data_IF_523371708373
#
_entry.id   IF_523371708373
#
_cell.length_a   1.000
_cell.length_b   1.000
_cell.length_c   1.000
_cell.angle_alpha   90.00
_cell.angle_beta   90.00
_cell.angle_gamma   90.00
#
_symmetry.space_group_name_H-M   'P 1'
#
loop_
_entity.id
_entity.type
_entity.pdbx_description
1 polymer ?
#
# COMPACT_ATOMS: atom_id res chain seq x y z
N UNK A 1 11.52 8.67 -8.95
CA UNK A 1 10.08 7.27 -8.54
C UNK A 1 10.88 7.09 -6.77
N UNK A 2 9.94 7.11 -5.57
CA UNK A 2 10.72 6.98 -4.42
C UNK A 2 10.94 5.27 -4.10
N UNK A 3 12.50 5.18 -4.00
CA UNK A 3 12.41 3.97 -3.43
C UNK A 3 11.43 3.12 -2.74
N UNK A 4 10.96 2.97 -1.86
CA UNK A 4 10.17 2.68 -0.97
C UNK A 4 8.86 2.69 -1.52
N UNK A 5 8.65 3.13 -2.53
CA UNK A 5 6.89 2.78 -3.11
C UNK A 5 7.47 1.43 -4.39
N UNK A 6 8.05 1.84 -4.90
CA UNK A 6 9.00 0.80 -5.83
C UNK A 6 9.06 -0.71 -5.36
N UNK A 7 9.91 -0.48 -4.42
CA UNK A 7 9.93 -1.94 -3.29
C UNK A 7 8.79 -2.35 -2.68
N UNK A 8 8.00 -1.81 -2.25
CA UNK A 8 6.67 -1.64 -1.97
C UNK A 8 5.54 -2.73 -3.08
N UNK A 9 5.88 -1.86 -4.18
CA UNK A 9 4.87 -2.70 -5.34
C UNK A 9 5.69 -3.97 -5.29
N UNK A 10 7.04 -3.55 -5.61
CA UNK A 10 7.52 -5.35 -6.19
C UNK A 10 7.06 -6.46 -4.88
N UNK A 11 6.93 -6.01 -3.88
CA UNK A 11 6.54 -6.97 -2.86
C UNK A 11 5.01 -7.42 -2.97
N UNK A 12 4.41 -6.55 -3.01
CA UNK A 12 2.69 -7.04 -3.57
C UNK A 12 2.25 -7.98 -4.56
N UNK A 13 3.27 -7.21 -5.55
CA UNK A 13 3.08 -7.83 -6.89
C UNK A 13 4.19 -9.56 -6.30
N UNK A 14 4.86 -9.45 -5.58
CA UNK A 14 5.05 -11.27 -5.66
C UNK A 14 4.67 -11.59 -4.62
N UNK A 15 3.66 -11.16 -3.80
CA UNK A 15 3.25 -11.75 -2.53
C UNK A 15 3.81 -11.66 -1.26
N UNK A 16 4.66 -11.34 -1.36
CA UNK A 16 5.54 -11.05 -0.24
C UNK A 16 5.56 -9.94 1.11
N UNK A 17 4.71 -10.42 1.54
CA UNK A 17 3.91 -9.83 2.75
C UNK A 17 5.22 -9.51 4.03
N UNK A 18 6.28 -10.87 4.20
CA UNK A 18 7.02 -10.46 5.05
C UNK A 18 8.00 -9.38 4.68
N UNK A 19 8.39 -9.06 4.01
CA UNK A 19 9.12 -8.11 3.00
C UNK A 19 8.45 -7.05 3.13
N UNK A 20 6.88 -6.77 2.89
CA UNK A 20 6.02 -5.78 2.75
C UNK A 20 5.89 -4.79 4.23
N UNK A 21 5.20 -6.29 5.21
CA UNK A 21 5.33 -5.85 6.19
C UNK A 21 6.06 -4.49 7.36
N UNK A 22 7.58 -4.57 7.09
CA UNK A 22 8.30 -3.34 7.66
C UNK A 22 8.24 -2.38 7.05
N UNK A 23 7.80 -2.09 5.78
CA UNK A 23 7.67 -0.90 4.86
C UNK A 23 6.37 -0.12 5.38
N UNK A 24 5.51 -0.74 6.08
CA UNK A 24 4.30 -0.33 6.10
C UNK A 24 4.31 0.52 7.61
N UNK A 25 3.83 1.28 7.56
CA UNK A 25 3.50 1.77 9.37
C UNK A 25 2.72 1.29 10.15
N UNK A 26 2.57 1.14 11.41
CA UNK A 26 1.74 0.61 12.05
C UNK A 26 0.24 1.03 12.24
N UNK A 27 -0.18 2.35 11.66
CA UNK A 27 -1.09 3.50 11.56
C UNK A 27 -1.34 3.47 10.13
N UNK A 28 -1.13 3.17 9.24
CA UNK A 28 -0.90 3.33 7.74
C UNK A 28 -2.65 3.36 7.43
N UNK A 29 -2.69 4.79 6.66
CA UNK A 29 -4.29 4.59 6.38
C UNK A 29 -3.85 4.43 4.71
N UNK A 30 -4.48 3.35 4.21
CA UNK A 30 -4.54 3.26 2.68
C UNK A 30 -6.43 3.58 1.99
N UNK A 31 -6.13 4.43 1.47
CA UNK A 31 -7.58 4.74 0.08
C UNK A 31 -7.38 3.96 -1.16
N UNK A 32 -8.35 3.20 -1.22
CA UNK A 32 -8.67 2.21 -1.82
C UNK A 32 -9.30 2.87 -3.61
N UNK A 33 -9.49 2.85 -4.84
CA UNK A 33 -9.86 3.77 -5.85
C UNK A 33 -11.61 3.93 -5.64
N UNK A 34 -12.15 3.50 -4.96
CA UNK A 34 -13.59 4.24 -4.71
C UNK A 34 -13.87 4.68 -3.16
N UNK A 35 -12.37 5.52 -2.77
CA UNK A 35 -12.33 6.45 -1.57
C UNK A 35 -12.36 5.58 -0.70
N UNK A 36 -12.74 4.40 -0.38
CA UNK A 36 -12.67 3.77 1.26
C UNK A 36 -11.70 3.60 1.80
N UNK A 37 -11.22 3.93 2.80
CA UNK A 37 -10.06 4.00 3.58
C UNK A 37 -9.98 3.11 4.73
N UNK A 38 -8.78 1.76 4.27
CA UNK A 38 -8.21 0.88 5.10
C UNK A 38 -7.28 1.34 6.13
N UNK A 39 -7.62 1.15 7.69
CA UNK A 39 -6.91 1.25 8.55
C UNK A 39 -5.98 0.46 9.31
N UNK A 40 -4.52 0.75 9.81
CA UNK A 40 -3.72 -0.03 10.76
C UNK A 40 -2.77 -1.06 9.31
N UNK A 41 -1.50 -1.34 9.86
CA UNK A 41 -0.89 -2.60 9.21
C UNK A 41 -1.53 -3.96 8.68
N UNK A 42 -1.89 -4.62 9.37
CA UNK A 42 -2.56 -5.93 9.91
C UNK A 42 -3.91 -5.95 8.98
N UNK A 43 -4.64 -4.97 8.74
CA UNK A 43 -5.81 -5.02 8.41
C UNK A 43 -5.78 -4.54 6.75
N UNK A 44 -4.52 -3.64 6.68
CA UNK A 44 -4.28 -3.64 4.57
C UNK A 44 -3.87 -5.14 4.32
N UNK A 45 -2.65 -5.88 4.98
CA UNK A 45 -1.86 -7.09 4.55
C UNK A 45 -2.88 -8.13 4.46
N UNK A 46 -3.80 -7.95 5.72
CA UNK A 46 -4.96 -9.38 5.31
C UNK A 46 -6.02 -8.88 3.89
N UNK A 47 -6.56 -7.15 3.55
CA UNK A 47 -7.25 -7.24 2.78
C UNK A 47 -6.29 -7.76 0.90
N UNK A 48 -4.85 -6.77 1.48
CA UNK A 48 -4.06 -7.53 0.06
C UNK A 48 -3.83 -8.61 -0.41
N UNK A 49 -3.70 -9.52 0.67
CA UNK A 49 -3.85 -11.22 0.68
C UNK A 49 -5.10 -11.80 -0.30
N UNK A 50 -6.05 -11.10 0.65
CA UNK A 50 -7.83 -11.57 0.34
C UNK A 50 -7.66 -11.21 -1.47
N UNK A 51 -7.51 -9.62 -1.64
CA UNK A 51 -7.78 -9.23 -3.31
C UNK A 51 -6.25 -9.45 -4.24
N UNK A 52 -7.01 -9.01 -5.32
CA UNK A 52 -6.01 -8.97 -6.13
C UNK A 52 -5.32 -7.30 -6.38
N UNK A 53 -4.23 -7.16 -5.54
CA UNK A 53 -3.69 -5.79 -5.51
C UNK A 53 -3.40 -5.27 -7.22
N UNK A 54 -3.31 -3.86 -6.99
CA UNK A 54 -2.52 -3.31 -8.25
C UNK A 54 -1.47 -3.17 -8.54
N UNK A 55 -0.62 -2.78 -9.03
CA UNK A 55 0.83 -3.21 -9.48
C UNK A 55 1.12 -1.33 -9.70
N UNK A 56 0.40 -1.15 -9.96
CA UNK A 56 0.16 0.59 -10.42
C UNK A 56 0.86 1.01 -9.02
N UNK A 57 1.67 2.54 -9.26
CA UNK A 57 2.12 3.36 -8.24
C UNK A 57 0.93 4.37 -7.97
N UNK A 58 1.04 4.62 -6.50
CA UNK A 58 -0.09 5.63 -5.96
C UNK A 58 -0.34 6.65 -6.64
N UNK A 59 -1.46 7.35 -6.34
CA UNK A 59 -2.01 8.75 -6.89
C UNK A 59 -0.84 9.46 -5.82
N UNK A 60 -0.91 9.42 -4.84
CA UNK A 60 -0.59 10.30 -3.76
C UNK A 60 0.40 8.98 -2.25
N UNK A 61 1.30 9.24 -1.60
CA UNK A 61 1.73 8.53 -0.49
C UNK A 61 2.38 9.83 0.37
N UNK A 62 2.59 9.32 1.68
CA UNK A 62 3.24 9.80 2.44
C UNK A 62 4.09 8.69 3.19
N UNK A 63 5.36 9.18 3.48
CA UNK A 63 6.33 8.82 4.06
C UNK A 63 6.11 9.23 5.60
N UNK A 64 6.28 8.25 6.93
CA UNK A 64 6.44 8.88 8.49
C UNK A 64 7.97 7.58 9.37
N UNK A 65 8.84 8.50 9.54
CA UNK A 65 10.02 7.50 9.59
C UNK A 65 10.49 6.20 8.92
N UNK A 66 10.69 6.73 7.42
CA UNK A 66 10.90 5.92 6.38
C UNK A 66 9.64 4.99 5.93
N UNK A 67 8.64 4.57 6.84
CA UNK A 67 7.43 3.80 6.20
C UNK A 67 6.60 4.51 6.06
N UNK A 68 5.77 3.84 5.21
CA UNK A 68 4.67 4.30 4.60
C UNK A 68 3.59 4.12 5.44
N UNK A 69 2.97 5.45 5.45
CA UNK A 69 2.07 6.36 6.57
C UNK A 69 0.19 6.08 5.53
N UNK A 70 0.97 6.55 4.75
CA UNK A 70 -0.44 7.02 3.81
C UNK A 70 -0.07 6.18 2.47
N UNK A 71 -1.23 5.84 2.01
CA UNK A 71 -1.01 5.18 0.23
C UNK A 71 -2.53 5.67 -0.50
N UNK A 72 -2.48 6.32 -1.21
CA UNK A 72 -3.87 6.82 -1.85
C UNK A 72 -3.82 5.91 -3.50
N UNK A 73 -4.42 4.69 -3.88
CA UNK A 73 -4.53 4.06 -5.12
C UNK A 73 -5.29 5.64 -6.43
N UNK A 74 -4.84 4.95 -7.59
CA UNK A 74 -5.41 5.80 -8.48
C UNK A 74 -6.84 5.54 -8.78
N UNK A 75 -7.65 6.83 -8.59
CA UNK A 75 -9.14 6.16 -9.51
C UNK A 75 -9.44 5.42 -10.71
N UNK A 76 -10.64 5.13 -10.75
CA UNK A 76 -10.24 4.02 -12.10
C UNK A 76 -11.65 4.94 -12.72
N UNK A 77 -11.04 5.71 -14.05
CA UNK A 77 -11.96 6.45 -14.52
C UNK A 77 -11.76 5.00 -15.81
N UNK A 78 -13.47 4.90 -15.83
CA UNK A 78 -14.22 4.04 -16.40
C UNK A 78 -14.42 4.89 -17.90
#
# INVERSE_FOLDING_TARGET
>A
MNHAISDALRAIERRDWDRLRPMLHPYLHWTDPGGRVTRGRTTVLRRLADERPRTEPPASFELRDGQIYRWVEREVHQ
#
